data_IF_924757784403
#
_entry.id   IF_924757784403
#
_cell.length_a   1.000
_cell.length_b   1.000
_cell.length_c   1.000
_cell.angle_alpha   90.00
_cell.angle_beta   90.00
_cell.angle_gamma   90.00
#
_symmetry.space_group_name_H-M   'P 1'
#
loop_
_entity.id
_entity.type
_entity.pdbx_description
1 polymer ?
#
# COMPACT_ATOMS: atom_id res chain seq x y z
N UNK A 1 4.52 9.25 58.53
CA UNK A 1 5.28 8.55 58.10
C UNK A 1 3.98 9.26 56.39
N UNK A 2 4.20 9.52 55.22
CA UNK A 2 3.69 9.90 54.72
C UNK A 2 4.00 8.85 53.41
N UNK A 3 3.08 7.90 53.01
CA UNK A 3 2.94 7.21 51.28
C UNK A 3 1.69 7.99 50.50
N UNK A 4 2.82 8.52 50.01
CA UNK A 4 1.92 9.30 48.46
C UNK A 4 1.83 7.90 47.51
N UNK A 5 0.45 7.26 47.65
CA UNK A 5 0.11 6.44 46.64
C UNK A 5 -0.16 7.34 45.17
N UNK A 6 0.67 6.87 44.67
CA UNK A 6 1.06 7.45 43.25
C UNK A 6 0.11 6.53 42.22
N UNK A 7 -1.17 6.76 42.08
CA UNK A 7 -2.18 5.92 40.69
C UNK A 7 -1.60 5.98 39.64
N UNK A 8 -0.76 4.88 39.06
CA UNK A 8 -1.14 4.42 37.45
C UNK A 8 -2.07 5.08 37.22
N UNK A 9 -1.64 6.34 36.23
CA UNK A 9 -2.43 6.59 35.05
C UNK A 9 -2.52 5.72 33.69
N UNK A 10 -3.49 4.95 34.10
CA UNK A 10 -3.93 4.19 32.63
C UNK A 10 -3.98 4.71 31.92
N UNK A 11 -3.16 5.42 30.82
CA UNK A 11 -3.26 6.01 29.58
C UNK A 11 -4.42 5.07 28.61
N UNK A 12 -5.60 5.11 28.52
CA UNK A 12 -6.27 4.26 28.01
C UNK A 12 -5.82 4.96 26.59
N UNK A 13 -5.12 3.82 25.87
CA UNK A 13 -4.87 4.21 24.29
C UNK A 13 -6.53 4.02 24.00
N UNK A 14 -7.02 4.75 23.98
CA UNK A 14 -8.11 4.94 23.09
C UNK A 14 -7.73 4.29 21.37
N UNK A 15 -7.91 3.67 21.02
CA UNK A 15 -7.94 2.55 19.65
C UNK A 15 -8.59 3.79 18.80
N UNK A 16 -7.52 4.79 17.85
CA UNK A 16 -8.34 5.50 17.17
C UNK A 16 -8.22 4.40 15.98
N UNK A 17 -9.47 5.23 15.59
CA UNK A 17 -9.79 4.04 14.29
C UNK A 17 -9.16 4.41 12.91
N UNK A 18 -7.87 3.73 12.81
CA UNK A 18 -7.04 3.98 11.82
C UNK A 18 -6.21 2.54 11.41
N UNK A 19 -6.44 1.81 11.34
CA UNK A 19 -6.24 0.47 10.95
C UNK A 19 -6.14 0.17 9.65
N UNK A 20 -5.95 1.16 8.83
CA UNK A 20 -5.97 1.48 7.33
C UNK A 20 -4.52 1.69 6.52
N UNK A 21 -3.05 1.51 8.15
CA UNK A 21 -2.17 1.66 7.56
C UNK A 21 -1.00 0.62 7.46
N UNK A 22 -1.71 -0.74 7.96
CA UNK A 22 -0.95 -2.12 7.69
C UNK A 22 -1.75 -2.96 6.51
N UNK A 23 -2.60 -2.94 5.87
CA UNK A 23 -3.13 -3.73 4.74
C UNK A 23 -2.62 -2.81 3.77
N UNK A 24 -2.92 -1.47 3.43
CA UNK A 24 -2.13 -0.95 2.43
C UNK A 24 -0.71 -0.95 2.00
N UNK A 25 -0.23 -0.99 3.16
CA UNK A 25 1.58 -1.40 3.52
C UNK A 25 1.91 -2.15 2.93
N UNK A 26 0.91 -3.44 2.93
CA UNK A 26 1.67 -5.20 2.83
C UNK A 26 0.61 -4.77 0.84
N UNK A 27 -0.29 -4.40 0.11
CA UNK A 27 -0.86 -4.37 -0.84
C UNK A 27 0.65 -4.00 -1.32
N UNK A 28 0.55 -3.00 -1.24
CA UNK A 28 1.93 -1.99 -1.70
C UNK A 28 3.63 -2.80 -2.10
N UNK A 29 3.71 -3.33 -1.09
CA UNK A 29 4.78 -4.24 -0.85
C UNK A 29 4.89 -5.73 -1.95
N UNK A 30 3.46 -6.45 -1.60
CA UNK A 30 2.71 -7.37 -2.92
C UNK A 30 2.79 -7.20 -4.13
N UNK A 31 2.57 -5.76 -4.65
CA UNK A 31 2.30 -4.99 -5.77
C UNK A 31 3.91 -5.04 -6.33
N UNK A 32 4.84 -4.39 -5.05
CA UNK A 32 6.17 -3.91 -5.64
C UNK A 32 7.20 -4.94 -5.73
N UNK A 33 6.67 -6.26 -5.32
CA UNK A 33 7.62 -7.20 -5.40
C UNK A 33 7.36 -8.07 -6.40
N UNK A 34 6.16 -7.79 -7.49
CA UNK A 34 5.70 -8.69 -8.49
C UNK A 34 6.38 -7.77 -9.63
N UNK A 35 6.16 -6.22 -9.60
CA UNK A 35 6.87 -4.94 -10.34
C UNK A 35 8.02 -4.62 -10.31
N UNK A 36 9.17 -5.14 -9.45
CA UNK A 36 10.04 -4.94 -9.31
C UNK A 36 10.87 -4.63 -10.53
N UNK A 37 11.45 -3.15 -11.22
CA UNK A 37 11.67 -3.79 -12.07
C UNK A 37 13.50 -2.68 -12.05
N UNK A 38 14.49 -2.57 -12.43
CA UNK A 38 15.86 -2.44 -12.34
C UNK A 38 15.62 -0.98 -12.54
N UNK A 39 14.96 -0.24 -13.83
CA UNK A 39 14.90 0.77 -14.21
C UNK A 39 13.52 1.79 -13.13
N UNK A 40 14.10 3.03 -12.64
CA UNK A 40 12.73 4.12 -12.61
C UNK A 40 11.96 3.89 -11.38
N UNK A 41 11.98 4.74 -10.23
CA UNK A 41 10.73 4.96 -9.04
C UNK A 41 9.28 4.30 -9.34
N UNK A 42 8.86 2.79 -8.97
CA UNK A 42 8.22 2.48 -8.90
C UNK A 42 6.58 3.33 -7.65
N UNK A 43 5.90 3.75 -8.22
CA UNK A 43 4.66 4.81 -7.37
C UNK A 43 3.44 3.58 -7.64
N UNK A 44 2.50 3.34 -6.36
CA UNK A 44 1.50 2.91 -6.26
C UNK A 44 0.23 3.04 -5.46
N UNK A 45 -0.66 4.24 -6.44
CA UNK A 45 -1.80 4.38 -5.81
C UNK A 45 -2.93 3.61 -6.02
N UNK A 46 -3.75 3.81 -4.52
CA UNK A 46 -5.17 2.98 -4.09
C UNK A 46 -5.94 3.86 -4.95
N UNK A 47 -6.94 3.81 -5.95
CA UNK A 47 -8.27 4.16 -6.60
C UNK A 47 -9.35 3.86 -5.82
N UNK A 48 -9.77 2.15 -5.69
CA UNK A 48 -10.73 2.48 -5.18
C UNK A 48 -10.80 1.08 -4.40
N UNK A 49 -12.02 0.31 -4.34
CA UNK A 49 -12.20 -0.86 -3.42
C UNK A 49 -13.47 -1.87 -3.80
N UNK A 50 -13.59 -2.39 -4.06
CA UNK A 50 -15.09 -3.22 -4.77
C UNK A 50 -15.19 -4.74 -4.67
N UNK A 51 -16.16 -5.13 -4.19
CA UNK A 51 -15.95 -7.04 -3.09
C UNK A 51 -15.20 -7.38 -3.22
N UNK A 52 -13.95 -7.12 -2.60
CA UNK A 52 -12.95 -7.60 -1.64
C UNK A 52 -12.20 -7.75 -2.50
N UNK A 53 -12.02 -6.73 -3.88
CA UNK A 53 -10.73 -6.54 -4.36
C UNK A 53 -10.74 -4.79 -4.08
N UNK A 54 -9.58 -4.44 -4.13
CA UNK A 54 -8.74 -3.40 -4.07
C UNK A 54 -7.95 -2.91 -5.33
N UNK A 55 -8.20 -2.09 -5.76
CA UNK A 55 -7.45 -1.64 -6.96
C UNK A 55 -6.44 -0.52 -6.96
N UNK A 56 -5.56 -1.13 -7.31
CA UNK A 56 -4.47 0.17 -8.32
C UNK A 56 -3.79 0.67 -9.19
N UNK A 57 -3.02 1.49 -9.28
CA UNK A 57 -2.50 2.21 -10.59
C UNK A 57 -0.91 2.06 -10.17
N UNK A 58 0.08 1.43 -10.78
CA UNK A 58 1.55 1.22 -10.68
C UNK A 58 2.01 2.01 -12.15
N UNK A 59 3.07 3.25 -11.01
CA UNK A 59 3.36 4.32 -12.52
C UNK A 59 5.02 3.45 -12.40
N UNK A 60 5.71 3.41 -13.15
CA UNK A 60 7.13 3.72 -13.42
C UNK A 60 7.46 5.01 -14.05
N UNK A 61 8.26 6.14 -13.09
CA UNK A 61 9.00 6.73 -13.60
C UNK A 61 10.12 6.96 -13.55
N UNK A 62 10.62 7.80 -14.63
CA UNK A 62 12.11 8.20 -15.02
C UNK A 62 11.90 9.76 -14.67
N UNK A 63 13.26 9.98 -14.50
CA UNK A 63 14.40 11.51 -14.81
C UNK A 63 13.85 12.08 -13.91
N UNK A 64 13.02 11.45 -12.27
CA UNK A 64 12.52 12.03 -11.28
C UNK A 64 13.75 13.11 -10.42
N UNK A 65 14.55 12.71 -10.38
CA UNK A 65 15.91 12.99 -9.76
C UNK A 65 16.80 14.34 -10.90
N UNK A 66 16.85 14.48 -12.05
CA UNK A 66 17.12 15.28 -12.72
C UNK A 66 16.10 16.77 -13.08
N UNK A 67 14.74 16.48 -12.56
CA UNK A 67 13.98 17.29 -12.77
C UNK A 67 12.81 17.18 -13.86
N UNK A 68 13.20 16.36 -14.69
CA UNK A 68 12.20 15.64 -15.93
C UNK A 68 11.59 14.55 -15.99
N UNK A 69 10.87 14.81 -14.46
CA UNK A 69 9.67 13.43 -14.23
C UNK A 69 8.89 13.31 -15.49
N UNK A 70 9.12 12.15 -15.66
CA UNK A 70 7.79 11.04 -16.75
C UNK A 70 7.67 9.71 -16.08
N UNK A 71 6.15 9.68 -16.61
CA UNK A 71 5.79 7.98 -16.49
C UNK A 71 6.11 7.37 -17.51
N UNK A 72 6.98 6.38 -17.71
CA UNK A 72 7.18 5.70 -18.83
C UNK A 72 6.54 4.20 -19.05
N UNK A 73 5.61 4.17 -17.75
CA UNK A 73 4.43 3.04 -18.33
C UNK A 73 3.61 3.04 -16.79
N UNK A 74 2.70 2.91 -16.94
CA UNK A 74 1.62 2.16 -16.11
C UNK A 74 1.16 0.96 -16.41
N UNK A 75 0.50 0.51 -15.06
CA UNK A 75 -0.23 -0.91 -14.91
C UNK A 75 -1.66 -0.44 -14.22
N UNK A 76 -2.64 -1.02 -14.40
CA UNK A 76 -3.70 -1.42 -13.56
C UNK A 76 -3.77 -2.84 -12.76
N UNK A 77 -3.81 -2.62 -11.65
CA UNK A 77 -3.63 -3.80 -10.57
C UNK A 77 -4.81 -3.96 -9.37
N UNK A 78 -4.97 -5.51 -9.29
CA UNK A 78 -6.10 -5.66 -8.13
C UNK A 78 -5.75 -6.39 -7.46
N UNK A 79 -5.55 -6.14 -6.11
CA UNK A 79 -5.26 -7.07 -5.15
C UNK A 79 -6.42 -7.45 -3.90
N UNK A 80 -6.35 -9.10 -3.66
CA UNK A 80 -7.38 -9.51 -3.07
C UNK A 80 -6.67 -10.06 -1.96
N UNK A 81 -7.36 -10.82 -1.03
CA UNK A 81 -6.68 -12.12 -0.06
C UNK A 81 -7.69 -13.07 -0.06
N UNK A 82 -6.78 -14.26 -0.82
CA UNK A 82 -7.29 -15.41 -1.00
C UNK A 82 -6.81 -16.45 -0.43
N UNK A 83 -7.28 -17.40 0.50
CA UNK A 83 -6.81 -18.48 0.79
C UNK A 83 -5.39 -17.98 2.06
N UNK A 84 -5.52 -17.14 2.93
CA UNK A 84 -4.36 -16.38 3.54
C UNK A 84 -3.38 -15.77 3.14
N UNK A 85 -3.73 -15.68 1.54
CA UNK A 85 -2.31 -15.23 0.77
C UNK A 85 -2.97 -13.75 -0.09
N UNK A 86 -2.21 -12.54 0.01
CA UNK A 86 -2.19 -11.76 -1.07
C UNK A 86 -1.99 -12.17 -2.36
N UNK A 87 -3.04 -12.03 -3.59
CA UNK A 87 -3.11 -12.39 -4.87
C UNK A 87 -2.96 -11.15 -5.44
N UNK A 88 -1.66 -10.82 -6.30
CA UNK A 88 -1.87 -9.67 -7.32
C UNK A 88 -2.24 -9.54 -8.51
N UNK A 89 -3.45 -9.13 -9.11
CA UNK A 89 -4.02 -9.60 -10.88
C UNK A 89 -3.01 -8.03 -11.18
N UNK A 90 -2.65 -8.22 -12.81
CA UNK A 90 -2.31 -7.13 -13.72
C UNK A 90 -3.44 -7.34 -14.92
N UNK A 91 -3.97 -6.29 -14.41
CA UNK A 91 -5.22 -5.69 -16.11
C UNK A 91 -4.71 -5.29 -16.99
N UNK A 92 -3.74 -4.97 -17.22
CA UNK A 92 -2.96 -4.07 -17.79
C UNK A 92 -3.03 -4.61 -19.54
N UNK A 93 -3.32 -5.80 -19.61
CA UNK A 93 -3.54 -6.59 -20.29
C UNK A 93 -4.91 -7.48 -20.72
N UNK A 94 -5.79 -6.85 -21.06
CA UNK A 94 -6.91 -7.60 -22.03
C UNK A 94 -7.31 -6.39 -23.18
N UNK A 95 -6.14 -6.64 -24.25
CA UNK A 95 -6.37 -6.48 -25.35
C UNK A 95 -6.51 -8.30 -25.56
N UNK A 96 -7.95 -8.51 -26.40
CA UNK A 96 -8.24 -9.45 -26.87
C UNK A 96 -7.91 -9.29 -28.49
#
# INVERSE_FOLDING_TARGET
MNAQVMDPMMASIETLPGRAGSAALQDRRAIAAKFVDARGKLDVRHLWTRNGHRYYRVNWWTGIDEGDASVLRSAFVSVEDADGATVVTDHTRKAA
#
